data_IF_893990362310
#
_entry.id   IF_893990362310
#
_cell.length_a   1.000
_cell.length_b   1.000
_cell.length_c   1.000
_cell.angle_alpha   90.00
_cell.angle_beta   90.00
_cell.angle_gamma   90.00
#
_symmetry.space_group_name_H-M   'P 1'
#
loop_
_entity.id
_entity.type
_entity.pdbx_description
1 polymer ?
#
# COMPACT_ATOMS: atom_id res chain seq x y z
N UNK A 1 -38.86 -14.20 23.89
CA UNK A 1 -37.49 -14.76 23.93
C UNK A 1 -36.13 -13.82 23.49
N UNK A 2 -36.60 -12.42 22.94
CA UNK A 2 -35.47 -11.71 22.95
C UNK A 2 -34.15 -11.27 24.37
N UNK A 3 -35.68 -11.51 25.38
CA UNK A 3 -35.02 -11.15 26.61
C UNK A 3 -33.82 -11.60 26.93
N UNK A 4 -33.99 -13.15 26.95
CA UNK A 4 -33.49 -14.34 27.80
C UNK A 4 -32.14 -14.34 27.14
N UNK A 5 -32.43 -14.18 25.66
CA UNK A 5 -30.66 -13.66 25.11
C UNK A 5 -29.57 -13.04 25.23
N UNK A 6 -30.31 -11.53 25.61
CA UNK A 6 -29.77 -10.20 25.94
C UNK A 6 -29.21 -10.66 27.67
N UNK A 7 -29.57 -10.95 28.24
CA UNK A 7 -29.07 -11.65 29.94
C UNK A 7 -28.02 -12.77 29.52
N UNK A 8 -28.22 -13.76 28.82
CA UNK A 8 -27.06 -14.61 28.25
C UNK A 8 -25.93 -13.57 27.63
N UNK A 9 -26.18 -13.55 27.32
CA UNK A 9 -24.53 -12.25 26.41
C UNK A 9 -23.79 -11.77 27.21
N UNK A 10 -24.92 -10.82 28.07
CA UNK A 10 -24.35 -9.91 29.33
C UNK A 10 -23.39 -10.63 30.23
N UNK A 11 -24.26 -11.82 30.45
CA UNK A 11 -23.58 -12.95 31.79
C UNK A 11 -22.39 -13.45 30.97
N UNK A 12 -22.21 -13.56 29.83
CA UNK A 12 -20.80 -14.46 29.35
C UNK A 12 -19.93 -13.36 28.81
N UNK A 13 -19.71 -12.23 28.94
CA UNK A 13 -19.58 -11.06 27.86
C UNK A 13 -18.66 -10.43 30.13
N UNK A 14 -19.36 -10.60 30.91
CA UNK A 14 -19.39 -10.19 31.64
C UNK A 14 -17.76 -10.95 32.55
N UNK A 15 -18.46 -12.80 32.58
CA UNK A 15 -17.47 -13.40 33.01
C UNK A 15 -16.57 -13.59 32.74
N UNK A 16 -16.66 -13.21 31.21
CA UNK A 16 -14.86 -13.14 30.29
C UNK A 16 -14.43 -12.29 29.90
N UNK A 17 -14.54 -10.79 30.38
CA UNK A 17 -14.60 -9.71 29.68
C UNK A 17 -12.89 -9.51 29.32
N UNK A 18 -12.23 -10.07 30.36
CA UNK A 18 -10.45 -10.52 30.58
C UNK A 18 -10.18 -10.84 29.26
N UNK A 19 -10.57 -11.47 29.08
CA UNK A 19 -10.38 -12.38 27.32
C UNK A 19 -10.81 -11.97 26.83
N UNK A 20 -12.03 -11.48 26.68
CA UNK A 20 -12.51 -10.76 25.18
C UNK A 20 -11.94 -9.62 24.77
N UNK A 21 -11.50 -8.70 26.08
CA UNK A 21 -10.43 -7.72 26.28
C UNK A 21 -8.76 -7.94 25.52
N UNK A 22 -8.28 -9.10 25.96
CA UNK A 22 -7.43 -9.98 25.36
C UNK A 22 -7.39 -10.46 23.51
N UNK A 23 -8.10 -10.88 23.20
CA UNK A 23 -8.79 -11.00 22.00
C UNK A 23 -8.74 -10.20 20.89
N UNK A 24 -9.42 -9.02 21.66
CA UNK A 24 -9.53 -7.59 20.80
C UNK A 24 -7.97 -7.26 21.05
N UNK A 25 -7.37 -6.69 21.52
CA UNK A 25 -5.77 -6.47 21.62
C UNK A 25 -5.48 -7.26 20.32
N UNK A 26 -5.32 -8.57 20.79
CA UNK A 26 -4.45 -9.20 19.95
C UNK A 26 -4.95 -8.84 18.13
N UNK A 27 -6.32 -8.86 17.80
CA UNK A 27 -7.06 -8.49 16.97
C UNK A 27 -6.70 -7.42 16.44
N UNK A 28 -6.69 -6.24 17.33
CA UNK A 28 -5.84 -4.75 16.65
C UNK A 28 -4.54 -5.23 16.58
N UNK A 29 -3.47 -5.49 17.14
CA UNK A 29 -2.01 -5.55 16.88
C UNK A 29 -2.16 -6.40 15.57
N UNK A 30 -2.81 -7.66 15.47
CA UNK A 30 -2.68 -8.33 13.66
C UNK A 30 -3.21 -7.23 12.41
N UNK A 31 -3.78 -6.67 13.04
CA UNK A 31 -4.48 -5.62 12.11
C UNK A 31 -3.42 -4.37 12.08
N UNK A 32 -2.82 -4.26 12.86
CA UNK A 32 -1.32 -3.16 12.81
C UNK A 32 -0.31 -3.69 11.79
N UNK A 33 -0.18 -4.70 12.51
CA UNK A 33 1.08 -5.96 11.50
C UNK A 33 0.64 -5.95 10.05
N UNK A 34 -0.76 -5.98 9.72
CA UNK A 34 -0.95 -6.13 8.00
C UNK A 34 -1.89 -4.40 7.72
N UNK A 35 -1.30 -4.01 8.57
CA UNK A 35 -1.48 -2.35 7.75
C UNK A 35 -0.65 -1.48 6.95
N UNK A 36 -0.88 -2.03 5.29
CA UNK A 36 0.55 -1.72 4.05
C UNK A 36 1.01 0.00 4.43
N UNK A 37 2.11 0.12 4.80
CA UNK A 37 2.39 1.24 4.97
C UNK A 37 2.63 2.20 3.96
N UNK A 38 2.56 1.64 2.74
CA UNK A 38 2.04 2.15 1.69
C UNK A 38 0.62 3.04 1.71
N UNK A 39 -0.48 2.39 2.66
CA UNK A 39 -1.30 2.74 1.95
C UNK A 39 -1.54 4.61 2.42
N UNK A 40 -0.66 5.19 3.02
CA UNK A 40 -0.37 6.39 3.56
C UNK A 40 0.87 7.09 2.81
N UNK A 41 0.09 8.34 1.68
CA UNK A 41 1.22 9.00 1.20
C UNK A 41 0.77 10.15 0.52
N UNK A 42 1.41 11.21 0.49
CA UNK A 42 0.82 12.33 0.13
C UNK A 42 2.64 13.08 -0.05
N UNK A 43 2.65 14.23 0.17
CA UNK A 43 3.49 15.33 -0.66
C UNK A 43 4.38 15.29 0.70
N UNK A 44 4.42 15.02 1.93
CA UNK A 44 5.17 14.27 2.70
C UNK A 44 6.28 13.33 2.51
N UNK A 45 6.22 12.28 1.94
CA UNK A 45 6.94 11.41 1.64
C UNK A 45 7.39 11.30 -0.04
N UNK A 46 6.84 12.12 -0.32
CA UNK A 46 7.23 12.07 -1.67
C UNK A 46 8.77 12.14 -2.04
N UNK A 47 9.35 11.48 -2.86
CA UNK A 47 10.99 10.82 -3.16
C UNK A 47 11.19 11.82 -4.34
N UNK A 48 10.31 11.53 -4.87
CA UNK A 48 10.75 11.79 -6.26
C UNK A 48 9.41 11.64 -7.54
N UNK A 49 9.57 11.89 -8.65
CA UNK A 49 8.85 12.02 -9.84
C UNK A 49 9.30 11.93 -11.32
N UNK A 50 8.70 10.73 -11.67
CA UNK A 50 9.71 10.36 -13.07
C UNK A 50 8.65 10.81 -14.41
N UNK A 51 8.99 11.98 -15.26
CA UNK A 51 7.71 11.70 -16.67
C UNK A 51 8.10 10.77 -17.00
N UNK A 52 6.77 10.31 -18.13
CA UNK A 52 7.08 9.97 -19.50
C UNK A 52 7.54 10.65 -20.63
N UNK A 53 7.96 9.71 -21.64
CA UNK A 53 8.69 10.84 -22.87
C UNK A 53 7.55 11.67 -23.57
N UNK A 54 6.21 11.27 -23.21
CA UNK A 54 5.19 12.13 -24.36
C UNK A 54 4.26 12.98 -23.09
N UNK A 55 4.49 13.13 -21.81
CA UNK A 55 3.97 13.89 -20.67
C UNK A 55 3.24 13.40 -20.64
N UNK A 56 2.53 12.68 -20.60
CA UNK A 56 1.00 11.42 -20.83
C UNK A 56 0.62 11.28 -19.41
N UNK A 57 1.73 10.88 -18.65
CA UNK A 57 1.96 10.06 -17.65
C UNK A 57 3.32 10.22 -16.36
N UNK A 58 2.64 10.34 -15.42
CA UNK A 58 4.15 10.07 -14.75
C UNK A 58 3.75 9.22 -13.21
N UNK A 59 5.11 8.75 -13.38
CA UNK A 59 5.20 8.27 -11.92
C UNK A 59 5.58 8.88 -10.65
N UNK A 60 5.21 8.88 -9.25
CA UNK A 60 5.73 9.61 -7.94
C UNK A 60 6.49 8.14 -7.21
N UNK A 61 7.45 8.52 -6.93
CA UNK A 61 8.12 7.45 -5.67
C UNK A 61 7.44 8.08 -4.34
N UNK A 62 7.35 6.99 -3.57
CA UNK A 62 7.21 7.43 -2.39
C UNK A 62 8.02 6.56 -1.18
N UNK A 63 8.11 7.52 -0.28
CA UNK A 63 8.92 6.83 0.39
C UNK A 63 8.00 6.13 1.92
N UNK A 64 7.84 4.86 2.17
CA UNK A 64 7.31 4.01 2.87
C UNK A 64 7.33 4.58 4.57
N UNK A 65 6.24 5.04 4.87
CA UNK A 65 6.45 5.65 7.11
C UNK A 65 6.57 4.20 7.54
N UNK A 66 7.47 4.79 8.55
CA UNK A 66 7.41 3.22 9.70
C UNK A 66 5.85 3.13 10.37
N UNK A 67 5.36 2.80 9.93
CA UNK A 67 4.00 3.28 10.33
C UNK A 67 3.73 1.51 11.46
N UNK A 68 4.31 0.36 10.70
CA UNK A 68 4.00 -1.08 11.00
C UNK A 68 5.76 -1.38 11.90
N UNK A 69 5.45 -2.53 12.28
CA UNK A 69 6.53 -3.16 12.63
C UNK A 69 7.26 -3.64 11.29
N UNK A 70 6.44 -3.90 9.97
CA UNK A 70 7.15 -4.93 8.92
C UNK A 70 7.52 -3.46 7.88
N UNK A 71 7.02 -2.60 8.00
CA UNK A 71 7.88 -1.24 7.08
C UNK A 71 8.76 -0.90 7.97
N UNK A 72 9.30 -1.11 9.40
CA UNK A 72 9.81 -0.44 9.90
C UNK A 72 11.54 -1.68 9.43
N UNK A 73 10.93 -2.94 9.44
CA UNK A 73 11.84 -3.73 9.41
C UNK A 73 12.44 -3.60 7.47
N UNK A 74 11.60 -3.70 7.24
CA UNK A 74 11.85 -3.15 5.51
C UNK A 74 12.52 -2.29 5.13
N UNK A 75 11.98 -0.50 6.01
CA UNK A 75 13.18 -0.02 5.97
C UNK A 75 14.57 -0.06 6.48
N UNK A 76 14.73 -0.79 7.76
CA UNK A 76 16.03 -0.92 7.73
C UNK A 76 17.05 -1.98 6.55
N UNK A 77 15.89 -2.61 5.98
CA UNK A 77 16.69 -3.58 4.78
C UNK A 77 17.39 -2.72 3.91
N UNK A 78 16.93 -1.07 3.57
CA UNK A 78 17.46 -0.15 2.48
C UNK A 78 16.48 -0.73 1.51
N UNK A 79 14.91 -1.35 1.35
CA UNK A 79 13.72 -1.18 0.70
C UNK A 79 12.81 0.09 1.16
N UNK A 80 12.87 0.80 0.44
CA UNK A 80 11.87 2.31 0.93
C UNK A 80 11.15 2.66 0.28
N UNK A 81 10.35 2.17 -1.13
CA UNK A 81 9.67 3.22 -1.69
C UNK A 81 8.81 1.91 -2.35
N UNK A 82 7.63 3.00 -2.94
CA UNK A 82 6.50 1.89 -3.40
C UNK A 82 6.18 3.47 -5.06
N UNK A 83 5.72 2.92 -5.75
CA UNK A 83 5.39 3.89 -7.28
C UNK A 83 3.87 3.56 -7.59
N UNK A 84 3.46 5.14 -8.05
CA UNK A 84 2.09 5.52 -7.99
C UNK A 84 1.78 5.99 -9.05
N UNK A 85 1.70 5.42 -10.23
CA UNK A 85 1.10 6.22 -11.53
C UNK A 85 0.15 6.69 -11.76
N UNK A 86 0.18 7.90 -12.50
CA UNK A 86 -0.40 8.88 -12.27
C UNK A 86 -0.55 9.50 -14.29
N UNK A 87 -1.99 9.95 -14.26
CA UNK A 87 -1.71 10.73 -15.75
C UNK A 87 -1.24 12.11 -15.20
N UNK A 88 -1.49 13.08 -16.68
CA UNK A 88 -1.15 14.47 -16.77
C UNK A 88 -2.03 15.01 -15.89
N UNK A 89 -3.44 14.62 -15.76
CA UNK A 89 -4.22 15.77 -14.68
C UNK A 89 -4.33 15.44 -13.26
N UNK A 90 -3.03 14.51 -12.88
CA UNK A 90 -3.14 13.85 -11.35
C UNK A 90 -4.29 12.90 -10.75
N UNK A 91 -4.92 12.01 -11.82
CA UNK A 91 -5.50 10.58 -11.11
C UNK A 91 -4.70 9.50 -11.48
N UNK A 92 -5.17 8.90 -10.21
CA UNK A 92 -4.51 7.96 -10.09
C UNK A 92 -4.74 6.55 -11.28
N UNK A 93 -3.97 6.20 -11.77
CA UNK A 93 -3.96 4.92 -13.00
C UNK A 93 -3.93 3.82 -12.31
N UNK A 94 -2.50 3.78 -11.71
CA UNK A 94 -2.19 2.24 -11.32
C UNK A 94 -0.85 2.44 -9.40
N UNK A 95 -0.76 1.72 -9.06
CA UNK A 95 0.16 1.82 -8.13
C UNK A 95 1.04 0.69 -8.06
N UNK A 96 1.80 0.19 -7.14
CA UNK A 96 2.88 -1.12 -6.63
C UNK A 96 1.84 -2.08 -5.87
N UNK A 97 1.82 -3.35 -5.71
CA UNK A 97 1.40 -4.02 -4.54
C UNK A 97 1.94 -3.18 -3.23
N UNK A 98 0.43 -3.49 -2.03
CA UNK A 98 0.64 -2.63 -1.30
C UNK A 98 2.13 -3.31 -0.17
N UNK A 99 2.86 -4.55 -0.51
CA UNK A 99 3.38 -4.70 0.01
C UNK A 99 4.79 -4.23 -1.00
N UNK A 100 5.06 -3.84 -2.04
CA UNK A 100 6.24 -3.60 -2.23
C UNK A 100 7.12 -2.58 -1.97
N UNK A 101 8.40 -3.27 -1.05
CA UNK A 101 9.37 -2.16 -0.82
C UNK A 101 10.60 -2.43 -1.75
N UNK A 102 10.52 -1.36 -2.09
CA UNK A 102 11.82 -1.11 -3.52
C UNK A 102 12.83 -0.24 -2.98
N UNK A 103 14.05 -0.98 -3.43
CA UNK A 103 15.42 -0.53 -3.08
C UNK A 103 15.76 0.67 -4.25
N UNK A 104 16.73 2.13 -3.91
CA UNK A 104 16.50 2.81 -4.64
C UNK A 104 17.81 2.24 -5.86
N UNK A 105 17.85 1.06 -6.39
CA UNK A 105 18.56 0.58 -7.29
C UNK A 105 17.86 0.18 -8.64
N UNK A 106 16.38 0.52 -8.00
CA UNK A 106 15.01 0.06 -9.15
C UNK A 106 14.81 1.84 -10.08
N UNK A 107 15.08 2.65 -9.45
CA UNK A 107 14.70 4.20 -10.05
C UNK A 107 14.98 4.40 -11.29
N UNK A 108 15.73 4.02 -11.94
CA UNK A 108 15.62 4.46 -13.56
C UNK A 108 15.34 3.18 -14.33
N UNK A 109 14.81 2.12 -14.04
CA UNK A 109 14.25 1.06 -14.90
C UNK A 109 12.98 1.02 -15.28
N UNK A 110 12.15 2.11 -14.99
CA UNK A 110 10.81 2.34 -15.56
C UNK A 110 10.50 2.40 -17.02
N UNK A 111 9.38 2.12 -17.96
CA UNK A 111 9.22 2.27 -18.86
C UNK A 111 7.82 2.83 -18.76
N UNK A 112 7.73 3.84 -18.88
CA UNK A 112 6.17 4.39 -18.50
C UNK A 112 4.91 4.63 -19.86
N UNK A 113 3.64 4.25 -19.89
CA UNK A 113 2.73 4.16 -20.71
C UNK A 113 3.01 5.25 -21.44
N UNK A 114 2.43 5.24 -22.93
CA UNK A 114 2.21 6.81 -23.58
C UNK A 114 1.33 6.56 -24.09
N UNK A 115 0.53 7.81 -25.09
CA UNK A 115 -0.26 7.57 -26.44
C UNK A 115 -0.26 6.44 -26.92
N UNK A 116 0.10 5.97 -27.32
CA UNK A 116 0.91 4.54 -28.10
C UNK A 116 1.13 3.30 -27.53
N UNK A 117 1.37 3.11 -26.11
CA UNK A 117 1.64 2.30 -25.62
C UNK A 117 1.01 2.16 -23.81
N UNK A 118 0.14 1.26 -23.64
CA UNK A 118 -0.58 0.94 -22.09
C UNK A 118 0.10 0.26 -21.59
N UNK A 119 1.30 -0.22 -21.97
CA UNK A 119 2.23 -0.75 -21.08
C UNK A 119 3.23 -0.16 -20.20
N UNK A 120 2.89 -0.53 -18.72
CA UNK A 120 3.96 -0.39 -17.80
C UNK A 120 4.99 -0.91 -17.18
N UNK A 121 6.27 -0.72 -17.54
CA UNK A 121 7.74 -1.83 -16.59
C UNK A 121 8.32 -1.29 -16.14
N UNK A 122 8.48 -1.74 -15.07
CA UNK A 122 9.19 -1.74 -13.71
C UNK A 122 9.66 -2.89 -13.12
N UNK A 123 10.74 -2.62 -12.04
CA UNK A 123 11.49 -3.35 -11.14
C UNK A 123 11.04 -3.95 -10.29
N UNK A 124 10.71 -5.25 -9.96
CA UNK A 124 10.15 -5.56 -8.89
C UNK A 124 10.60 -7.16 -8.20
N UNK A 125 11.82 -7.02 -7.86
CA UNK A 125 12.77 -8.73 -7.66
C UNK A 125 12.31 -9.31 -9.18
N UNK A 126 12.84 -8.21 -9.70
CA UNK A 126 13.15 -9.20 -11.33
C UNK A 126 11.62 -7.83 -12.67
N UNK A 127 11.77 -8.05 -13.56
CA UNK A 127 11.13 -7.11 -14.50
C UNK A 127 9.52 -7.69 -14.33
N UNK A 128 8.69 -6.83 -14.39
CA UNK A 128 7.34 -6.72 -14.16
C UNK A 128 7.00 -6.00 -15.28
N UNK A 129 5.76 -6.46 -15.84
CA UNK A 129 5.01 -5.25 -17.22
C UNK A 129 3.21 -5.91 -16.41
N UNK A 130 3.24 -4.37 -16.72
CA UNK A 130 1.56 -4.45 -16.31
C UNK A 130 0.93 -3.27 -17.33
N UNK A 131 -0.11 -4.30 -17.93
CA UNK A 131 -1.24 -3.52 -18.70
C UNK A 131 -2.12 -2.95 -18.36
N UNK A 132 -2.13 -1.22 -18.49
CA UNK A 132 -3.21 -0.44 -17.36
C UNK A 132 -4.29 -0.03 -19.11
N UNK A 133 -4.59 -0.93 -19.78
CA UNK A 133 -5.70 -0.46 -20.30
C UNK A 133 -7.30 -0.52 -19.72
N UNK A 134 -7.35 -1.73 -18.86
CA UNK A 134 -8.96 -0.99 -17.93
C UNK A 134 -8.92 -0.26 -17.41
N UNK A 135 -7.74 0.89 -17.30
CA UNK A 135 -7.65 1.60 -16.02
C UNK A 135 -7.67 3.17 -16.53
N UNK A 136 -7.61 3.16 -18.06
CA UNK A 136 -7.32 4.44 -18.48
C UNK A 136 -9.14 5.14 -18.76
N UNK A 137 -10.02 4.16 -18.93
CA UNK A 137 -11.14 4.25 -19.22
C UNK A 137 -12.11 5.39 -17.70
#
# INVERSE_FOLDING_TARGET
MKHNIHIFFKNILRKNAVFIKIILVLIMVMWWWFFSSSSFYGDFNLSDTVEGVDGEYYINMYQHLPTTPLAVYELIQGKRYFYVLYNKQGKKIWRSPHYAYLSDGGIHSFMLPTKKSNLLKYFDEGRKIVDITNKIN
#
